data_IF_491997173028
#
_entry.id   IF_491997173028
#
_cell.length_a   1.000
_cell.length_b   1.000
_cell.length_c   1.000
_cell.angle_alpha   90.00
_cell.angle_beta   90.00
_cell.angle_gamma   90.00
#
_symmetry.space_group_name_H-M   'P 1'
#
loop_
_entity.id
_entity.type
_entity.pdbx_description
1 polymer ?
#
# COMPACT_ATOMS: atom_id res chain seq x y z
N UNK A 1 -4.69 -32.57 9.43
CA UNK A 1 -4.56 -30.67 9.58
C UNK A 1 -3.40 -29.48 9.98
N UNK A 2 -2.98 -28.90 9.04
CA UNK A 2 -3.03 -28.12 9.00
C UNK A 2 -2.91 -26.73 10.10
N UNK A 3 -2.77 -26.59 11.35
CA UNK A 3 -2.82 -25.82 12.40
C UNK A 3 -3.62 -24.34 11.65
N UNK A 4 -4.80 -24.15 12.18
CA UNK A 4 -5.37 -22.51 11.32
C UNK A 4 -4.66 -21.54 12.55
N UNK A 5 -3.35 -21.21 12.15
CA UNK A 5 -2.92 -19.73 12.37
C UNK A 5 -3.87 -18.68 12.94
N UNK A 6 -4.03 -18.75 13.83
CA UNK A 6 -4.87 -17.60 14.83
C UNK A 6 -4.82 -16.16 14.23
N UNK A 7 -6.12 -15.75 13.27
CA UNK A 7 -5.67 -14.31 13.05
C UNK A 7 -5.95 -13.28 14.09
N UNK A 8 -5.48 -12.52 14.41
CA UNK A 8 -5.81 -11.25 15.21
C UNK A 8 -6.14 -10.12 14.56
N UNK A 9 -7.24 -9.52 15.18
CA UNK A 9 -7.58 -8.09 14.28
C UNK A 9 -7.54 -7.20 14.94
N UNK A 10 -6.87 -5.94 15.04
CA UNK A 10 -6.61 -4.87 15.93
C UNK A 10 -7.52 -3.45 14.61
N UNK A 11 -7.93 -2.69 15.81
CA UNK A 11 -7.91 -1.17 15.25
C UNK A 11 -7.13 -0.42 16.07
N UNK A 12 -6.13 0.33 15.08
CA UNK A 12 -5.28 1.08 15.68
C UNK A 12 -4.71 2.05 14.33
N UNK A 13 -4.08 3.15 14.52
CA UNK A 13 -3.44 4.21 13.57
C UNK A 13 -2.31 3.14 13.64
N UNK A 14 -2.35 3.05 11.93
CA UNK A 14 -0.71 2.70 11.45
C UNK A 14 0.41 3.48 11.93
N UNK A 15 0.69 4.84 12.19
CA UNK A 15 1.35 5.30 12.59
C UNK A 15 1.86 5.72 14.13
N UNK A 16 0.97 4.45 14.59
CA UNK A 16 0.88 4.86 16.05
C UNK A 16 0.35 3.32 16.45
N UNK A 17 0.82 2.23 16.75
CA UNK A 17 0.42 1.00 16.95
C UNK A 17 0.84 0.47 18.57
N UNK A 18 -0.17 -0.57 18.87
CA UNK A 18 0.26 -0.41 20.67
C UNK A 18 1.28 -1.95 20.76
N UNK A 19 1.59 -2.29 19.04
CA UNK A 19 2.61 -3.45 19.14
C UNK A 19 4.24 -3.09 19.77
N UNK A 20 5.01 -4.47 20.46
CA UNK A 20 6.21 -4.05 21.21
C UNK A 20 7.22 -4.31 20.02
N UNK A 21 8.26 -3.34 20.49
CA UNK A 21 9.57 -3.01 19.05
C UNK A 21 9.42 -4.57 19.13
N UNK A 22 10.47 -4.35 17.55
CA UNK A 22 11.16 -5.60 17.15
C UNK A 22 10.03 -6.84 17.23
N UNK A 23 8.96 -6.85 16.87
CA UNK A 23 7.68 -8.11 16.95
C UNK A 23 7.57 -8.81 15.35
N UNK A 24 8.14 -7.80 14.23
CA UNK A 24 7.01 -8.91 12.88
C UNK A 24 8.53 -8.85 11.79
N UNK A 25 8.52 -9.89 11.05
CA UNK A 25 9.23 -10.64 10.73
C UNK A 25 8.77 -9.80 9.01
N UNK A 26 7.41 -9.17 8.75
CA UNK A 26 7.21 -8.62 7.56
C UNK A 26 6.49 -8.21 8.57
N UNK A 27 5.88 -6.50 7.41
CA UNK A 27 5.22 -5.82 7.52
C UNK A 27 4.30 -5.46 6.10
N UNK A 28 3.29 -5.87 5.78
CA UNK A 28 2.37 -5.41 4.35
C UNK A 28 1.31 -4.65 4.32
N UNK A 29 1.27 -3.59 3.71
CA UNK A 29 0.20 -2.49 3.20
C UNK A 29 -0.08 -2.76 1.61
N UNK A 30 -1.18 -3.46 1.86
CA UNK A 30 -2.33 -3.49 0.49
C UNK A 30 -2.99 -2.26 0.47
N UNK A 31 -3.61 -1.41 -0.66
CA UNK A 31 -4.09 -0.31 -1.32
C UNK A 31 -4.66 0.96 -0.27
N UNK A 32 -3.20 1.25 0.53
CA UNK A 32 -3.35 2.04 1.91
C UNK A 32 -2.70 2.76 2.18
N UNK A 33 -1.32 2.40 1.67
CA UNK A 33 0.48 3.22 1.69
C UNK A 33 -0.17 4.71 1.74
N UNK A 34 -0.94 5.32 0.55
CA UNK A 34 -1.14 7.00 -0.06
C UNK A 34 -1.81 7.44 1.01
N UNK A 35 -2.64 6.89 2.45
CA UNK A 35 -3.28 7.75 3.48
C UNK A 35 -2.85 7.56 4.41
N UNK A 36 -1.75 7.31 4.39
CA UNK A 36 -0.51 7.66 5.73
C UNK A 36 -0.03 8.89 5.71
N UNK A 37 0.22 9.06 6.84
CA UNK A 37 1.34 10.14 7.13
C UNK A 37 2.70 9.54 7.11
N UNK A 38 3.52 9.35 6.05
CA UNK A 38 4.05 8.72 5.90
C UNK A 38 5.63 8.66 6.68
N UNK A 39 5.86 9.37 6.92
CA UNK A 39 6.72 10.03 8.24
C UNK A 39 6.92 9.28 9.30
N UNK A 40 6.03 9.63 9.86
CA UNK A 40 5.47 8.76 10.94
C UNK A 40 4.67 7.43 10.91
N UNK A 41 4.63 6.83 9.82
CA UNK A 41 4.10 5.17 9.86
C UNK A 41 5.79 4.62 9.52
N UNK A 42 6.47 5.38 8.99
CA UNK A 42 7.94 4.61 8.29
C UNK A 42 8.78 4.73 9.84
N UNK A 43 8.41 5.82 10.71
CA UNK A 43 9.35 5.58 11.94
C UNK A 43 8.21 4.60 13.02
N UNK A 44 7.40 4.10 12.82
CA UNK A 44 6.81 3.18 13.42
C UNK A 44 7.12 1.95 12.83
N UNK A 45 6.99 1.39 11.56
CA UNK A 45 7.15 0.37 10.86
C UNK A 45 8.48 0.05 11.42
N UNK A 46 9.84 0.94 11.35
CA UNK A 46 11.18 0.93 12.17
C UNK A 46 11.30 0.17 13.40
N UNK A 47 9.83 0.99 14.24
CA UNK A 47 9.71 0.90 15.56
C UNK A 47 9.55 -0.80 15.69
N UNK A 48 8.78 -1.15 14.81
CA UNK A 48 8.07 -2.18 15.42
C UNK A 48 8.88 -3.82 14.47
N UNK A 49 9.15 -3.71 13.31
CA UNK A 49 9.99 -3.92 12.33
C UNK A 49 11.66 -5.26 13.54
N UNK A 50 11.60 -6.15 13.01
CA UNK A 50 13.18 -6.89 13.99
C UNK A 50 14.04 -6.91 12.44
N UNK A 51 15.11 -6.55 13.14
CA UNK A 51 16.51 -6.89 11.91
C UNK A 51 15.69 -7.61 10.75
N UNK A 52 16.32 -6.92 9.86
CA UNK A 52 15.86 -8.29 8.35
C UNK A 52 14.77 -8.61 8.25
N UNK A 53 13.56 -8.05 8.59
CA UNK A 53 12.09 -7.68 8.52
C UNK A 53 11.70 -7.16 6.60
N UNK A 54 10.93 -7.40 6.46
CA UNK A 54 10.79 -7.12 4.65
C UNK A 54 9.35 -6.49 5.30
N UNK A 55 9.55 -4.98 4.30
CA UNK A 55 8.10 -4.05 3.82
C UNK A 55 7.74 -4.15 2.72
N UNK A 56 6.16 -4.53 2.42
CA UNK A 56 6.22 -4.54 1.12
C UNK A 56 4.79 -3.62 0.97
N UNK A 57 4.62 -3.09 0.44
CA UNK A 57 3.25 -2.02 0.08
C UNK A 57 3.24 -2.60 -1.33
N UNK A 58 1.98 -2.77 -1.65
CA UNK A 58 1.40 -2.99 -3.38
C UNK A 58 -0.37 -1.87 -2.94
N UNK A 59 -1.03 -1.67 -5.01
CA UNK A 59 -1.90 -1.62 -4.70
C UNK A 59 -1.97 -1.93 -6.40
N UNK A 60 -3.47 -1.63 -6.47
CA UNK A 60 -3.82 -2.05 -8.19
C UNK A 60 -4.81 -0.39 -8.39
N UNK A 61 -4.41 -0.34 -9.54
CA UNK A 61 -4.73 0.70 -10.73
C UNK A 61 -6.15 0.40 -11.22
N UNK A 62 -6.13 0.90 -12.08
CA UNK A 62 -7.95 0.75 -12.88
C UNK A 62 -7.53 -0.87 -13.59
N UNK A 63 -8.62 -1.04 -14.12
CA UNK A 63 -9.72 -2.06 -14.74
C UNK A 63 -8.69 -2.00 -16.52
N UNK A 64 -7.99 -2.99 -17.33
CA UNK A 64 -7.85 -2.77 -18.17
C UNK A 64 -8.19 -3.79 -19.10
N UNK A 65 -9.02 -3.36 -19.95
CA UNK A 65 -9.63 -4.72 -20.71
C UNK A 65 -9.50 -4.48 -22.05
N UNK A 66 -10.29 -3.38 -22.83
CA UNK A 66 -9.42 -3.20 -24.06
C UNK A 66 -9.50 -1.74 -24.90
N UNK A 67 -9.15 -1.02 -25.65
CA UNK A 67 -8.60 0.37 -25.58
C UNK A 67 -9.76 1.10 -25.91
N UNK A 68 -10.96 0.48 -26.46
CA UNK A 68 -12.26 0.82 -26.95
C UNK A 68 -13.20 1.08 -25.24
N UNK A 69 -12.77 0.14 -24.62
CA UNK A 69 -13.52 0.27 -23.36
C UNK A 69 -12.98 0.97 -22.41
N UNK A 70 -11.44 0.96 -22.17
CA UNK A 70 -11.05 1.91 -21.30
C UNK A 70 -10.88 3.49 -21.76
N UNK A 71 -11.35 4.07 -23.24
CA UNK A 71 -11.66 5.07 -23.55
C UNK A 71 -12.82 5.31 -22.81
N UNK A 72 -13.67 4.42 -23.26
CA UNK A 72 -15.18 5.08 -22.79
C UNK A 72 -15.06 5.19 -21.30
N UNK A 73 -14.62 4.37 -19.88
CA UNK A 73 -14.55 4.31 -18.81
C UNK A 73 -13.93 5.38 -18.56
N UNK A 74 -12.44 6.01 -19.17
CA UNK A 74 -11.84 7.64 -19.02
C UNK A 74 -13.10 8.14 -19.44
N UNK A 75 -13.23 8.58 -20.09
CA UNK A 75 -14.41 9.77 -20.51
C UNK A 75 -15.91 9.66 -19.68
N UNK A 76 -16.13 8.50 -19.53
CA UNK A 76 -18.02 8.48 -18.57
C UNK A 76 -17.43 8.93 -17.31
N UNK A 77 -16.44 7.89 -16.79
CA UNK A 77 -16.38 7.92 -15.14
C UNK A 77 -15.47 8.52 -14.63
N UNK A 78 -14.53 8.08 -14.90
CA UNK A 78 -12.77 8.81 -14.29
C UNK A 78 -12.55 10.15 -14.87
N UNK A 79 -12.66 10.73 -15.57
CA UNK A 79 -13.28 12.61 -15.85
C UNK A 79 -14.04 13.13 -14.82
N UNK A 80 -15.11 12.43 -15.11
CA UNK A 80 -16.73 13.06 -13.82
C UNK A 80 -16.13 13.07 -12.42
N UNK A 81 -15.21 11.09 -12.35
CA UNK A 81 -15.50 11.80 -10.74
C UNK A 81 -13.85 12.40 -9.95
N UNK A 82 -12.85 12.17 -10.95
CA UNK A 82 -11.60 12.90 -10.65
C UNK A 82 -11.37 14.61 -9.59
N UNK A 83 -12.62 15.27 -10.22
CA UNK A 83 -12.58 16.48 -9.41
C UNK A 83 -12.87 16.16 -7.80
N UNK A 84 -13.21 15.19 -7.22
CA UNK A 84 -14.11 14.55 -6.15
C UNK A 84 -13.32 13.51 -5.47
N UNK A 85 -12.09 12.96 -5.99
CA UNK A 85 -10.75 12.25 -5.10
C UNK A 85 -10.20 12.77 -4.70
N UNK A 86 -9.80 12.29 -3.58
CA UNK A 86 -8.74 12.53 -2.77
C UNK A 86 -7.44 13.07 -3.75
N UNK A 87 -6.53 13.64 -3.40
CA UNK A 87 -5.30 13.97 -4.08
C UNK A 87 -4.57 12.97 -3.59
N UNK A 88 -4.09 12.12 -2.20
CA UNK A 88 -3.51 10.97 -1.78
C UNK A 88 -3.83 9.98 -2.99
N UNK A 89 -4.71 9.80 -3.41
CA UNK A 89 -5.03 8.58 -4.67
C UNK A 89 -3.81 9.17 -5.40
N UNK A 90 -3.12 10.26 -6.33
CA UNK A 90 -2.41 10.74 -7.21
C UNK A 90 -1.21 9.16 -6.86
N UNK A 91 -0.55 9.15 -6.30
CA UNK A 91 0.40 8.44 -5.30
C UNK A 91 0.13 7.12 -5.71
N UNK A 92 -0.87 6.76 -4.95
CA UNK A 92 -1.46 5.60 -5.62
C UNK A 92 -1.35 4.79 -7.48
N UNK A 93 -1.89 6.28 -7.68
CA UNK A 93 -1.66 5.94 -9.91
C UNK A 93 -0.33 6.12 -10.06
N UNK A 94 0.67 6.53 -9.58
CA UNK A 94 1.64 6.56 -9.86
C UNK A 94 2.62 5.48 -9.39
N UNK A 95 2.20 4.55 -8.89
CA UNK A 95 2.77 3.32 -8.68
C UNK A 95 3.11 3.55 -7.40
N UNK A 96 3.76 4.28 -6.41
CA UNK A 96 4.33 4.70 -5.28
C UNK A 96 5.66 5.26 -5.57
N UNK A 97 5.97 5.16 -6.96
CA UNK A 97 7.28 5.92 -7.17
C UNK A 97 7.91 6.79 -6.55
N UNK A 98 7.12 8.04 -6.22
CA UNK A 98 7.53 9.04 -5.42
C UNK A 98 7.68 8.83 -4.11
N UNK A 99 7.41 7.62 -3.52
CA UNK A 99 7.75 7.36 -2.12
C UNK A 99 9.33 6.77 -1.44
N UNK A 100 9.50 7.72 -0.51
CA UNK A 100 10.99 7.45 -0.37
C UNK A 100 10.64 7.01 0.64
N UNK A 101 11.22 5.18 0.32
CA UNK A 101 11.44 3.97 1.62
C UNK A 101 12.82 4.57 2.38
N UNK A 102 12.38 4.28 3.88
CA UNK A 102 14.00 4.41 4.34
C UNK A 102 14.78 2.93 4.77
N UNK A 103 14.59 2.70 3.56
CA UNK A 103 14.92 0.73 3.39
C UNK A 103 15.53 0.78 2.31
N UNK A 104 16.10 -0.26 2.01
CA UNK A 104 16.97 -0.82 0.61
C UNK A 104 15.90 -1.40 -0.01
N UNK A 105 15.73 -0.71 -1.15
CA UNK A 105 14.46 -1.18 -2.33
C UNK A 105 15.19 -2.05 -2.76
N UNK A 106 14.17 -3.79 -3.04
CA UNK A 106 14.34 -4.95 -3.46
C UNK A 106 13.37 -4.71 -4.71
N UNK A 107 13.85 -4.44 -6.06
CA UNK A 107 13.13 -3.89 -6.89
C UNK A 107 12.40 -5.49 -7.85
N UNK A 108 11.53 -5.52 -7.88
CA UNK A 108 10.30 -6.53 -8.12
C UNK A 108 9.60 -6.38 -9.57
N UNK A 109 9.73 -7.51 -10.83
CA UNK A 109 9.56 -7.19 -12.31
C UNK A 109 8.01 -6.91 -11.79
N UNK A 110 7.29 -6.31 -12.79
CA UNK A 110 5.56 -6.00 -12.50
C UNK A 110 4.56 -7.18 -12.65
N UNK A 111 4.11 -7.79 -11.26
CA UNK A 111 2.96 -8.53 -11.19
C UNK A 111 1.91 -8.57 -13.16
N UNK A 112 1.66 -9.29 -13.47
CA UNK A 112 0.62 -9.57 -14.47
C UNK A 112 -0.65 -10.54 -13.92
N UNK A 113 -1.53 -9.52 -13.90
CA UNK A 113 -2.36 -10.40 -13.61
C UNK A 113 -3.49 -10.78 -14.71
#
# INVERSE_FOLDING_TARGET
>A
ALPVRTVLYAVQTAEATTFSHRSFDAICVAQALHWFRLDEFFTEVRRVAKPGAIFCAWGYDWLRISQDFDRAFQETILDVVAPFWAPQNSILWRGYVDVRLPFERILLPPLQI
#
